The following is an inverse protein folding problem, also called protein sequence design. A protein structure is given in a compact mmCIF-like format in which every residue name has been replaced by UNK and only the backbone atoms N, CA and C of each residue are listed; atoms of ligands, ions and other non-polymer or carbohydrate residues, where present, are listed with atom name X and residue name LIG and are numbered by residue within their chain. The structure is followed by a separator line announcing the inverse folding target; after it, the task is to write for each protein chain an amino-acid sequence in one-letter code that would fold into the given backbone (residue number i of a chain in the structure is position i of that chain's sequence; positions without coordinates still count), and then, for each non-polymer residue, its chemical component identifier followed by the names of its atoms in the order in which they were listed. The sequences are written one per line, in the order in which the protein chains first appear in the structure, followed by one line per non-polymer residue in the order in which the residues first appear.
data_IF_916962422288
#
_entry.id   IF_916962422288
#
_cell.length_a   1.000
_cell.length_b   1.000
_cell.length_c   1.000
_cell.angle_alpha   90.00
_cell.angle_beta   90.00
_cell.angle_gamma   90.00
#
_symmetry.space_group_name_H-M   'P 1'
#
loop_
_entity.id
_entity.type
_entity.pdbx_description
1 polymer ?
#
# COMPACT_ATOMS: atom_id res chain seq x y z
N UNK A 1 -13.91 19.70 2.04
CA UNK A 1 -12.23 20.03 2.04
C UNK A 1 -11.41 18.80 2.19
N UNK A 2 -11.80 17.63 1.56
CA UNK A 2 -10.72 16.52 1.71
C UNK A 2 -9.44 16.44 0.35
N UNK A 3 -10.05 16.67 -0.80
CA UNK A 3 -8.78 16.91 -2.18
C UNK A 3 -7.36 17.53 -0.86
N UNK A 4 -7.18 18.64 -0.53
CA UNK A 4 -5.91 19.18 -0.44
C UNK A 4 -5.01 18.34 0.22
N UNK A 5 -5.46 17.29 1.12
CA UNK A 5 -4.68 16.49 2.39
C UNK A 5 -4.60 15.30 1.61
N UNK A 6 -5.07 14.56 0.79
CA UNK A 6 -4.65 13.85 -0.25
C UNK A 6 -3.88 13.69 -0.95
N UNK A 7 -3.65 14.55 -2.06
CA UNK A 7 -3.19 15.85 -2.36
C UNK A 7 -1.55 15.44 -1.94
N UNK A 8 -1.52 16.77 -0.77
CA UNK A 8 0.15 16.43 -0.39
C UNK A 8 0.11 15.21 0.42
N UNK A 9 -0.43 14.34 0.65
CA UNK A 9 0.13 12.94 1.09
C UNK A 9 0.66 12.33 0.17
N UNK A 10 0.12 12.31 -1.48
CA UNK A 10 0.55 11.89 -2.24
C UNK A 10 2.23 12.26 -3.41
N UNK A 11 1.96 13.55 -2.64
CA UNK A 11 3.25 14.10 -3.34
C UNK A 11 4.48 13.90 -2.53
N UNK A 12 3.85 14.13 -0.64
CA UNK A 12 4.79 13.39 -0.02
C UNK A 12 5.64 12.12 -0.09
N UNK A 13 4.42 11.22 -0.06
CA UNK A 13 5.12 10.12 -0.97
C UNK A 13 5.92 9.99 -2.19
N UNK A 14 5.59 10.70 -3.11
CA UNK A 14 6.24 10.78 -4.38
C UNK A 14 7.85 11.51 -4.41
N UNK A 15 8.15 12.17 -2.93
CA UNK A 15 9.04 12.81 -3.14
C UNK A 15 10.01 12.02 -2.39
N UNK A 16 9.51 10.59 -1.33
CA UNK A 16 10.15 9.99 -0.39
C UNK A 16 10.69 9.12 -1.98
N UNK A 17 9.83 9.07 -2.48
CA UNK A 17 10.34 7.64 -3.90
C UNK A 17 10.93 7.68 -4.65
N UNK A 18 11.16 8.92 -5.11
CA UNK A 18 12.62 10.05 -5.78
C UNK A 18 13.42 9.84 -4.94
N UNK A 19 13.65 10.29 -3.48
CA UNK A 19 14.86 10.73 -2.99
C UNK A 19 15.67 8.99 -2.60
N UNK A 20 14.92 8.03 -2.30
CA UNK A 20 15.10 6.50 -2.52
C UNK A 20 15.58 6.17 -3.52
N UNK A 21 15.26 6.36 -4.81
CA UNK A 21 16.08 6.09 -6.37
C UNK A 21 16.73 6.82 -6.63
N UNK A 22 16.84 7.88 -5.84
CA UNK A 22 18.00 8.82 -6.43
C UNK A 22 19.70 7.74 -5.63
N UNK A 23 18.97 7.63 -4.24
CA UNK A 23 20.31 7.35 -3.14
C UNK A 23 20.72 5.81 -3.69
N UNK A 24 19.53 5.08 -4.12
CA UNK A 24 20.06 3.66 -4.72
C UNK A 24 20.37 3.39 -5.82
N UNK A 25 20.27 4.76 -7.03
CA UNK A 25 20.87 4.36 -8.25
C UNK A 25 22.05 4.07 -8.66
N UNK A 26 22.88 4.17 -7.84
CA UNK A 26 24.23 3.63 -8.34
C UNK A 26 24.59 1.99 -7.56
N UNK A 27 23.30 1.70 -7.15
CA UNK A 27 23.22 0.15 -6.25
C UNK A 27 22.06 -0.17 -6.83
N UNK A 28 22.48 -1.41 -8.10
CA UNK A 28 21.16 -1.54 -9.02
C UNK A 28 20.63 -3.50 -8.21
N UNK A 29 21.37 -3.92 -7.76
CA UNK A 29 21.06 -4.38 -6.53
C UNK A 29 20.07 -4.58 -5.31
N UNK A 30 20.48 -3.45 -4.56
CA UNK A 30 19.74 -2.65 -3.56
C UNK A 30 18.36 -2.14 -3.93
N UNK A 31 18.53 -1.56 -5.22
CA UNK A 31 17.27 -0.76 -5.81
C UNK A 31 16.26 -1.94 -6.23
N UNK A 32 16.47 -2.87 -6.87
CA UNK A 32 15.94 -4.34 -7.03
C UNK A 32 15.14 -4.85 -6.22
N UNK A 33 16.27 -5.22 -4.39
CA UNK A 33 15.26 -5.86 -3.68
C UNK A 33 14.60 -4.59 -3.05
N UNK A 34 14.84 -3.31 -3.05
CA UNK A 34 14.08 -2.49 -2.49
C UNK A 34 12.40 -2.59 -3.39
N UNK A 35 12.29 -2.68 -4.77
CA UNK A 35 11.07 -2.93 -5.68
C UNK A 35 10.54 -3.60 -5.56
N UNK A 36 11.64 -4.98 -5.44
CA UNK A 36 10.73 -6.34 -5.01
C UNK A 36 9.82 -6.45 -3.81
N UNK A 37 10.39 -6.19 -2.68
CA UNK A 37 9.88 -5.53 -1.44
C UNK A 37 8.60 -4.86 -1.16
N UNK A 38 8.98 -3.91 -1.94
CA UNK A 38 7.30 -2.67 -2.55
C UNK A 38 6.19 -3.43 -2.94
N UNK A 39 6.53 -3.88 -4.07
CA UNK A 39 5.52 -5.07 -4.83
C UNK A 39 5.01 -6.34 -3.72
N UNK A 40 5.66 -6.83 -3.02
CA UNK A 40 5.15 -7.91 -2.11
C UNK A 40 4.27 -7.51 -1.14
N UNK A 41 4.70 -6.48 -0.69
CA UNK A 41 3.84 -5.66 0.65
C UNK A 41 2.99 -4.95 -0.33
N UNK A 42 2.67 -4.60 -1.21
CA UNK A 42 1.67 -3.85 -2.08
C UNK A 42 0.08 -5.33 -1.98
N UNK A 43 1.29 -6.60 -2.61
CA UNK A 43 0.26 -7.61 -2.97
C UNK A 43 -0.27 -8.27 -1.46
N UNK A 44 0.53 -8.13 -0.31
CA UNK A 44 -0.11 -9.01 1.00
C UNK A 44 -0.79 -8.29 1.76
N UNK A 45 -1.07 -6.72 1.52
CA UNK A 45 -1.94 -5.45 2.20
C UNK A 45 -2.86 -5.33 1.20
N UNK A 46 -2.73 -6.01 -0.33
CA UNK A 46 -4.28 -6.49 -1.31
C UNK A 46 -4.87 -7.49 -0.56
N UNK A 47 -4.21 -8.48 -0.10
CA UNK A 47 -4.97 -9.82 -0.18
C UNK A 47 -5.77 -9.74 1.61
N UNK A 48 -4.79 -8.94 2.50
CA UNK A 48 -5.54 -8.98 3.87
C UNK A 48 -6.71 -7.90 4.15
N UNK A 49 -6.79 -6.85 2.76
CA UNK A 49 -7.95 -6.01 2.67
C UNK A 49 -9.32 -7.15 1.87
N UNK A 50 -8.46 -8.10 1.31
CA UNK A 50 -9.83 -9.13 0.54
C UNK A 50 -10.04 -9.91 1.33
N UNK A 51 -9.50 -10.46 2.69
CA UNK A 51 -9.74 -11.56 3.90
C UNK A 51 -10.64 -10.14 4.95
N UNK A 52 -10.22 -9.18 5.31
CA UNK A 52 -11.01 -8.28 5.82
C UNK A 52 -12.57 -8.15 5.48
N UNK A 53 -12.73 -7.45 4.54
CA UNK A 53 -14.01 -7.41 3.44
C UNK A 53 -14.64 -9.08 3.47
N UNK A 54 -14.17 -10.05 3.41
CA UNK A 54 -15.17 -11.33 3.49
C UNK A 54 -15.27 -11.33 4.59
N UNK A 55 -14.46 -11.42 5.91
CA UNK A 55 -14.70 -11.41 7.10
C UNK A 55 -16.28 -10.55 7.64
N UNK A 56 -15.86 -9.05 7.17
CA UNK A 56 -17.17 -7.90 7.50
C UNK A 56 -18.40 -8.35 7.29
N UNK A 57 -18.41 -8.74 5.41
CA UNK A 57 -19.71 -9.25 5.54
C UNK A 57 -20.39 -10.52 5.79
N UNK A 58 -18.97 -11.59 5.98
CA UNK A 58 -19.79 -12.80 6.86
C UNK A 58 -20.60 -12.64 8.13
N UNK A 59 -19.87 -11.74 8.80
CA UNK A 59 -20.67 -11.09 9.85
C UNK A 59 -21.70 -10.24 10.22
N UNK A 60 -21.63 -9.80 8.80
CA UNK A 60 -23.04 -8.56 8.74
C UNK A 60 -24.26 -9.52 8.46
N UNK A 61 -23.77 -10.74 7.37
CA UNK A 61 -24.72 -11.65 6.83
C UNK A 61 -25.36 -12.75 8.21
N UNK A 62 -24.49 -12.89 9.08
CA UNK A 62 -24.52 -14.02 10.38
C UNK A 62 -26.07 -12.56 11.38
N UNK A 63 -25.27 -11.51 11.62
CA UNK A 63 -25.85 -10.76 12.30
C UNK A 63 -27.53 -10.77 11.44
N UNK A 64 -27.71 -10.48 10.27
CA UNK A 64 -29.17 -10.46 9.84
C UNK A 64 -29.89 -11.14 9.58
N UNK A 65 -29.35 -12.43 9.73
CA UNK A 65 -30.21 -13.95 10.55
C UNK A 65 -30.19 -14.20 11.80
N UNK A 66 -30.12 -13.85 12.11
CA UNK A 66 -30.87 -13.72 13.89
C UNK A 66 -32.15 -13.03 14.21
#
# INVERSE_FOLDING_TARGET
MSNSIDYQKGYEKAQIERRIQKELKDKPKILRLYNFGKNNLYKFNKVLNRRSKKFEEGYRKGLNQS
#
